data_IF_329990477796
#
_entry.id   IF_329990477796
#
_cell.length_a   1.000
_cell.length_b   1.000
_cell.length_c   1.000
_cell.angle_alpha   90.00
_cell.angle_beta   90.00
_cell.angle_gamma   90.00
#
_symmetry.space_group_name_H-M   'P 1'
#
loop_
_entity.id
_entity.type
_entity.pdbx_description
1 polymer ?
#
# COMPACT_ATOMS: atom_id res chain seq x y z
N UNK A 1 -14.55 -12.47 16.83
CA UNK A 1 -13.40 -11.69 16.11
C UNK A 1 -14.08 -10.85 14.87
N UNK A 2 -14.90 -11.01 14.21
CA UNK A 2 -16.09 -10.25 13.17
C UNK A 2 -16.11 -9.12 13.36
N UNK A 3 -16.17 -8.52 14.73
CA UNK A 3 -16.85 -7.61 14.81
C UNK A 3 -16.29 -6.18 14.59
N UNK A 4 -14.79 -6.29 14.77
CA UNK A 4 -13.78 -4.79 14.75
C UNK A 4 -13.61 -4.90 12.94
N UNK A 5 -14.02 -5.88 12.17
CA UNK A 5 -13.49 -5.36 10.65
C UNK A 5 -14.78 -4.71 10.24
N UNK A 6 -15.50 -4.53 10.36
CA UNK A 6 -17.22 -4.14 10.23
C UNK A 6 -17.00 -2.37 10.26
N UNK A 7 -16.64 -2.30 11.65
CA UNK A 7 -16.65 -0.47 12.32
C UNK A 7 -15.32 0.21 11.67
N UNK A 8 -14.49 -0.78 11.25
CA UNK A 8 -13.32 -0.07 10.49
C UNK A 8 -13.84 0.43 8.92
N UNK A 9 -14.25 -0.31 7.92
CA UNK A 9 -14.63 -0.53 6.58
C UNK A 9 -16.04 0.96 6.84
N UNK A 10 -17.03 0.81 7.87
CA UNK A 10 -18.33 1.82 7.91
C UNK A 10 -17.70 3.13 8.30
N UNK A 11 -16.88 3.28 9.11
CA UNK A 11 -15.40 4.34 9.42
C UNK A 11 -15.65 5.17 8.13
N UNK A 12 -14.61 4.72 7.61
CA UNK A 12 -14.27 5.03 6.48
C UNK A 12 -15.15 5.14 4.88
N UNK A 13 -16.33 4.68 4.86
CA UNK A 13 -16.98 5.08 3.42
C UNK A 13 -18.11 5.77 4.08
N UNK A 14 -17.90 6.34 5.35
CA UNK A 14 -18.58 7.85 5.84
C UNK A 14 -18.26 8.96 4.40
N UNK A 15 -17.08 9.32 4.28
CA UNK A 15 -16.31 10.14 3.44
C UNK A 15 -16.50 9.87 2.26
N UNK A 16 -16.89 9.05 1.67
CA UNK A 16 -16.58 8.38 0.44
C UNK A 16 -17.66 8.60 -0.13
N UNK A 17 -18.07 9.42 -1.58
CA UNK A 17 -19.24 9.27 -2.15
C UNK A 17 -19.09 7.70 -2.70
N UNK A 18 -21.00 7.31 -2.83
CA UNK A 18 -21.07 6.07 -3.04
C UNK A 18 -20.90 5.87 -4.68
N UNK A 19 -20.55 6.18 -5.13
CA UNK A 19 -20.46 6.23 -6.88
C UNK A 19 -18.77 5.85 -7.11
N UNK A 20 -17.80 5.99 -6.06
CA UNK A 20 -16.27 6.11 -5.98
C UNK A 20 -16.80 4.25 -5.53
N UNK A 21 -17.83 4.04 -4.33
CA UNK A 21 -17.52 2.98 -3.83
C UNK A 21 -18.22 1.93 -4.72
N UNK A 22 -19.48 2.12 -5.40
CA UNK A 22 -19.96 1.00 -6.55
C UNK A 22 -18.78 1.11 -7.61
N UNK A 23 -18.29 2.27 -8.37
CA UNK A 23 -17.07 1.93 -9.49
C UNK A 23 -16.16 0.89 -8.61
N UNK A 24 -15.62 1.04 -7.44
CA UNK A 24 -14.35 -0.05 -7.12
C UNK A 24 -15.08 -0.96 -7.06
N UNK A 25 -16.16 -1.13 -6.41
CA UNK A 25 -16.57 -3.42 -6.44
C UNK A 25 -16.90 -3.60 -7.44
N UNK A 26 -17.44 -2.77 -8.77
CA UNK A 26 -17.51 -3.20 -9.87
C UNK A 26 -16.20 -3.40 -10.61
N UNK A 27 -15.05 -2.55 -10.52
CA UNK A 27 -13.68 -3.41 -10.92
C UNK A 27 -12.98 -4.47 -10.20
N UNK A 28 -13.36 -4.77 -8.94
CA UNK A 28 -12.99 -6.03 -8.38
C UNK A 28 -13.76 -7.14 -8.83
N UNK A 29 -14.80 -6.49 -8.48
CA UNK A 29 -16.05 -7.99 -9.34
C UNK A 29 -15.48 -8.56 -10.59
N UNK A 30 -15.04 -7.37 -11.61
CA UNK A 30 -14.94 -7.64 -13.16
C UNK A 30 -13.41 -8.29 -12.43
N UNK A 31 -12.64 -7.92 -12.01
CA UNK A 31 -10.94 -9.12 -11.65
C UNK A 31 -11.54 -10.40 -11.72
N UNK A 32 -12.11 -10.60 -10.30
CA UNK A 32 -13.09 -12.15 -9.92
C UNK A 32 -13.92 -12.92 -11.22
N UNK A 33 -14.69 -11.97 -11.93
CA UNK A 33 -15.14 -12.76 -13.34
C UNK A 33 -14.72 -12.63 -14.47
N UNK A 34 -13.88 -11.79 -14.46
CA UNK A 34 -13.36 -11.93 -16.24
C UNK A 34 -12.40 -12.92 -15.95
N UNK A 35 -11.25 -12.33 -15.01
CA UNK A 35 -10.26 -12.45 -15.09
C UNK A 35 -9.95 -13.95 -13.87
N UNK A 36 -10.61 -14.84 -13.15
CA UNK A 36 -10.30 -15.76 -12.09
C UNK A 36 -9.30 -15.49 -11.26
N UNK A 37 -9.31 -13.64 -11.18
CA UNK A 37 -8.04 -13.35 -9.94
C UNK A 37 -8.95 -13.20 -9.02
N UNK A 38 -8.53 -14.18 -7.76
CA UNK A 38 -8.38 -14.12 -6.28
C UNK A 38 -8.14 -13.06 -5.53
N UNK A 39 -9.24 -12.29 -4.84
CA UNK A 39 -8.47 -11.17 -4.16
C UNK A 39 -9.49 -11.43 -2.48
N UNK A 40 -8.45 -11.18 -1.59
CA UNK A 40 -8.71 -10.71 -0.03
C UNK A 40 -9.19 -9.73 0.06
N UNK A 41 -10.74 -10.12 1.14
CA UNK A 41 -11.68 -8.96 1.71
C UNK A 41 -10.79 -7.38 1.54
N UNK A 42 -10.02 -7.51 2.11
CA UNK A 42 -9.55 -5.61 2.12
C UNK A 42 -9.03 -4.88 1.43
N UNK A 43 -9.07 -5.21 -0.42
CA UNK A 43 -9.09 -4.64 -1.28
C UNK A 43 -10.02 -3.90 -1.58
N UNK A 44 -11.05 -4.24 -1.14
CA UNK A 44 -12.27 -3.26 -1.19
C UNK A 44 -12.24 -2.36 -0.21
N UNK A 45 -11.34 -1.72 0.91
CA UNK A 45 -10.70 -0.79 1.57
C UNK A 45 -9.85 0.08 1.04
N UNK A 46 -8.79 -0.82 0.75
CA UNK A 46 -7.68 -0.07 0.23
C UNK A 46 -7.90 0.20 -0.93
N UNK A 47 -8.34 -0.20 -1.68
CA UNK A 47 -8.29 0.39 -3.46
C UNK A 47 -9.36 0.81 -3.72
N UNK A 48 -10.84 1.28 -2.63
CA UNK A 48 -11.94 2.38 -2.73
C UNK A 48 -10.98 3.32 -2.20
N UNK A 49 -10.25 3.46 -0.74
CA UNK A 49 -9.84 4.71 -0.71
C UNK A 49 -8.47 5.28 -1.36
N UNK A 50 -7.52 4.40 -2.00
CA UNK A 50 -6.57 4.84 -3.08
C UNK A 50 -7.76 5.86 -4.85
N UNK A 51 -8.89 5.00 -4.92
CA UNK A 51 -9.96 5.47 -5.88
C UNK A 51 -10.13 7.04 -5.83
N UNK A 52 -10.46 7.24 -4.40
CA UNK A 52 -11.33 7.86 -3.78
C UNK A 52 -9.98 9.34 -3.83
N UNK A 53 -8.79 8.88 -3.13
CA UNK A 53 -7.66 9.96 -3.21
C UNK A 53 -7.58 10.62 -4.73
N UNK A 54 -6.91 9.46 -5.51
CA UNK A 54 -6.83 9.95 -6.83
C UNK A 54 -8.31 10.92 -7.24
N UNK A 55 -9.42 10.56 -7.45
CA UNK A 55 -10.31 11.20 -7.56
C UNK A 55 -10.57 12.91 -7.04
N UNK A 56 -10.05 12.91 -6.06
CA UNK A 56 -9.89 14.23 -5.40
C UNK A 56 -8.73 14.87 -5.31
N UNK A 57 -7.42 14.25 -6.34
CA UNK A 57 -6.59 15.31 -6.64
C UNK A 57 -6.50 15.18 -7.85
N UNK A 58 -7.29 14.39 -8.88
CA UNK A 58 -7.46 14.81 -10.62
C UNK A 58 -8.34 16.02 -10.23
N UNK A 59 -9.49 15.84 -9.85
CA UNK A 59 -10.31 17.00 -9.96
C UNK A 59 -10.20 18.17 -9.15
N UNK A 60 -9.44 17.97 -8.18
CA UNK A 60 -8.70 19.19 -7.91
C UNK A 60 -7.49 20.07 -8.66
N UNK A 61 -6.94 19.26 -9.89
CA UNK A 61 -6.19 19.76 -10.75
C UNK A 61 -4.76 19.50 -9.79
N UNK A 62 -4.74 18.64 -9.05
CA UNK A 62 -3.25 19.00 -8.43
C UNK A 62 -3.13 16.97 -8.33
N UNK A 63 -3.43 16.66 -9.29
CA UNK A 63 -2.56 15.27 -9.49
C UNK A 63 -1.22 15.43 -9.92
N UNK A 64 -0.26 14.35 -9.17
CA UNK A 64 1.23 13.92 -9.45
C UNK A 64 1.09 12.76 -10.02
N UNK A 65 1.66 12.40 -10.69
CA UNK A 65 2.37 11.03 -10.88
C UNK A 65 3.48 10.37 -9.69
N UNK A 66 2.79 9.12 -9.73
CA UNK A 66 3.50 7.84 -8.43
C UNK A 66 4.88 7.86 -9.30
N UNK A 67 5.78 8.10 -8.42
CA UNK A 67 7.30 7.80 -9.45
C UNK A 67 7.65 6.25 -8.93
N UNK A 68 6.93 5.59 -8.80
CA UNK A 68 6.49 3.76 -8.61
C UNK A 68 7.23 3.31 -9.96
N UNK A 69 8.02 2.36 -10.20
CA UNK A 69 8.76 1.87 -11.37
C UNK A 69 7.63 1.00 -11.85
N UNK A 70 7.82 0.80 -13.46
CA UNK A 70 7.25 0.26 -14.29
C UNK A 70 7.18 -1.63 -13.58
N UNK A 71 6.19 -1.66 -13.86
CA UNK A 71 6.15 -3.63 -12.76
C UNK A 71 5.47 -4.61 -14.06
N UNK A 72 4.81 -4.06 -15.18
CA UNK A 72 4.58 -4.64 -15.79
C UNK A 72 5.08 -5.90 -16.73
N UNK A 73 6.30 -5.96 -17.12
CA UNK A 73 6.87 -6.97 -17.16
C UNK A 73 6.90 -8.43 -16.31
N UNK A 74 7.20 -7.74 -14.95
CA UNK A 74 6.86 -8.38 -13.72
C UNK A 74 5.34 -9.00 -13.52
N UNK A 75 4.63 -8.59 -13.62
CA UNK A 75 3.32 -8.72 -13.36
C UNK A 75 2.29 -8.77 -14.43
N UNK A 76 2.26 -8.90 -15.60
CA UNK A 76 1.59 -8.45 -16.59
C UNK A 76 0.28 -9.25 -16.58
N UNK A 77 -0.49 -9.98 -15.51
CA UNK A 77 -2.05 -9.85 -15.24
C UNK A 77 -2.40 -9.26 -14.26
N UNK A 78 -1.79 -8.71 -13.16
CA UNK A 78 -2.27 -7.44 -12.31
C UNK A 78 -2.46 -6.49 -13.28
N UNK A 79 -1.28 -6.03 -14.06
CA UNK A 79 -1.14 -4.84 -14.94
C UNK A 79 -2.24 -5.04 -16.00
N UNK A 80 -2.44 -5.55 -16.41
CA UNK A 80 -3.79 -6.32 -17.58
C UNK A 80 -5.32 -5.77 -16.78
N UNK A 81 -5.55 -6.49 -15.54
CA UNK A 81 -6.42 -5.93 -14.78
C UNK A 81 -6.20 -4.69 -14.62
N UNK A 82 -5.31 -3.95 -13.98
CA UNK A 82 -5.75 -2.08 -13.40
C UNK A 82 -5.85 -1.60 -14.94
N UNK A 83 -5.32 -1.95 -15.90
CA UNK A 83 -5.47 -0.88 -17.47
C UNK A 83 -6.93 -1.22 -17.25
N UNK A 84 -7.54 -2.44 -17.64
CA UNK A 84 -9.21 -2.66 -17.81
C UNK A 84 -9.77 -1.81 -16.38
N UNK A 85 -9.47 -1.96 -15.14
CA UNK A 85 -10.06 -1.29 -14.13
C UNK A 85 -10.43 0.48 -14.19
N UNK A 86 -8.95 1.07 -14.41
CA UNK A 86 -8.69 1.88 -14.69
C UNK A 86 -9.99 2.87 -16.20
N UNK A 87 -10.20 2.30 -17.19
CA UNK A 87 -11.14 2.14 -18.42
C UNK A 87 -12.59 2.21 -17.73
N UNK A 88 -12.72 1.30 -16.74
CA UNK A 88 -13.83 1.20 -16.04
C UNK A 88 -14.36 1.81 -15.07
N UNK A 89 -13.13 2.43 -14.33
CA UNK A 89 -13.41 4.04 -13.45
C UNK A 89 -13.38 4.90 -14.06
N UNK A 90 -12.75 5.36 -15.64
CA UNK A 90 -13.05 6.23 -16.38
C UNK A 90 -14.32 6.72 -17.13
N UNK A 91 -14.73 5.72 -17.18
CA UNK A 91 -16.11 5.58 -17.37
C UNK A 91 -17.18 6.03 -16.67
N UNK A 92 -17.19 5.21 -15.29
CA UNK A 92 -18.41 4.90 -14.31
C UNK A 92 -18.07 6.35 -13.58
N UNK A 93 -16.92 7.12 -13.45
CA UNK A 93 -16.63 8.25 -12.61
C UNK A 93 -16.68 9.80 -13.39
N UNK A 94 -17.16 9.31 -15.45
CA UNK A 94 -17.20 10.50 -15.57
C UNK A 94 -15.58 10.94 -15.72
N UNK A 95 -14.49 10.52 -15.23
CA UNK A 95 -13.45 11.24 -15.37
C UNK A 95 -12.17 10.81 -16.23
N UNK A 96 -11.16 11.21 -16.46
CA UNK A 96 -9.68 10.37 -17.09
C UNK A 96 -8.94 10.41 -16.03
N UNK A 97 -8.35 9.19 -15.27
CA UNK A 97 -7.40 8.63 -14.61
C UNK A 97 -6.51 8.45 -15.73
N UNK A 98 -5.25 9.07 -14.83
CA UNK A 98 -3.78 8.94 -16.16
C UNK A 98 -3.48 7.70 -16.05
N UNK A 99 -2.39 7.37 -17.42
CA UNK A 99 -2.15 6.02 -17.15
C UNK A 99 -1.27 5.29 -16.46
N UNK A 100 -0.36 7.28 -15.77
CA UNK A 100 0.36 6.11 -14.80
C UNK A 100 -0.30 5.41 -13.15
N UNK A 101 -1.73 5.57 -13.07
CA UNK A 101 -2.42 5.28 -12.24
C UNK A 101 -2.33 3.50 -12.76
N UNK A 102 -2.15 3.13 -13.51
CA UNK A 102 -2.09 1.56 -13.90
C UNK A 102 -1.34 1.01 -12.97
N UNK A 103 -0.37 1.62 -12.65
CA UNK A 103 0.99 0.92 -11.49
C UNK A 103 0.12 0.87 -10.40
N UNK A 104 -0.55 1.95 -9.95
CA UNK A 104 -0.57 1.75 -8.42
C UNK A 104 -2.04 0.82 -8.20
N UNK A 105 -2.98 0.80 -9.25
CA UNK A 105 -4.10 0.28 -8.87
C UNK A 105 -3.27 -1.50 -9.44
N UNK A 106 -2.68 -1.84 -9.95
CA UNK A 106 -2.09 -3.12 -10.15
C UNK A 106 -1.26 -3.54 -9.06
N UNK A 107 -0.50 -3.14 -8.24
CA UNK A 107 -0.39 -2.86 -6.91
C UNK A 107 -1.38 -3.39 -5.59
N UNK A 108 -2.55 -2.91 -5.76
CA UNK A 108 -3.40 -3.29 -4.82
C UNK A 108 -3.85 -4.64 -5.29
N UNK A 109 -3.96 -5.04 -6.28
CA UNK A 109 -4.65 -5.99 -6.95
C UNK A 109 -3.28 -7.23 -6.53
N UNK A 110 -2.19 -7.10 -7.20
CA UNK A 110 -1.06 -8.01 -6.82
C UNK A 110 -0.76 -7.84 -5.05
N UNK A 111 -1.04 -6.91 -3.81
CA UNK A 111 -1.03 -6.76 -2.81
C UNK A 111 -2.47 -8.17 -2.12
N UNK A 112 -3.62 -7.61 -2.81
CA UNK A 112 -4.23 -8.34 -2.30
C UNK A 112 -4.80 -9.55 -2.93
N UNK A 113 -3.68 -10.66 -4.15
CA UNK A 113 -4.15 -11.60 -4.43
C UNK A 113 -4.47 -12.97 -3.31
N UNK A 114 -5.62 -13.31 -3.35
CA UNK A 114 -5.55 -14.43 -2.66
C UNK A 114 -5.61 -15.72 -3.14
N UNK A 115 -6.06 -17.22 -2.54
CA UNK A 115 -5.44 -18.21 -3.32
C UNK A 115 -6.63 -19.08 -4.20
N UNK A 116 -6.79 -19.64 -4.76
CA UNK A 116 -7.41 -20.67 -5.46
C UNK A 116 -7.04 -21.69 -5.25
N UNK A 117 -7.89 -22.99 -4.17
CA UNK A 117 -7.10 -24.11 -4.07
C UNK A 117 -5.93 -24.79 -3.63
N UNK A 118 -4.94 -24.62 -3.78
CA UNK A 118 -3.80 -24.55 -2.70
C UNK A 118 -2.87 -23.18 -2.66
N UNK A 119 -2.60 -23.11 -1.61
CA UNK A 119 -1.84 -22.41 -0.55
C UNK A 119 -0.90 -21.71 -1.49
N UNK A 120 -0.72 -20.92 -2.32
CA UNK A 120 0.94 -20.44 -2.75
C UNK A 120 1.13 -19.66 -1.65
N UNK A 121 2.71 -20.07 -1.03
CA UNK A 121 3.17 -19.46 0.27
C UNK A 121 3.22 -18.10 0.07
N UNK A 122 3.66 -17.42 -1.23
CA UNK A 122 3.98 -16.22 -1.36
C UNK A 122 3.00 -15.29 -1.14
N UNK A 123 1.33 -15.71 -1.66
CA UNK A 123 0.55 -15.18 -1.61
C UNK A 123 -0.19 -14.66 -0.12
N UNK A 124 0.07 -16.09 0.66
CA UNK A 124 0.03 -16.16 2.18
C UNK A 124 0.96 -15.39 2.71
N UNK A 125 2.09 -15.24 3.01
CA UNK A 125 3.46 -14.37 3.57
C UNK A 125 3.35 -12.65 3.07
N UNK A 126 2.17 -12.34 1.92
CA UNK A 126 2.35 -10.97 1.38
C UNK A 126 0.79 -10.58 2.44
N UNK A 127 -0.05 -11.24 2.16
CA UNK A 127 -1.10 -10.76 3.03
C UNK A 127 -0.94 -11.15 4.63
N UNK A 128 -0.15 -11.41 5.39
CA UNK A 128 0.39 -11.57 6.84
C UNK A 128 1.29 -10.15 6.63
N UNK A 129 2.27 -10.07 5.77
CA UNK A 129 3.11 -8.99 5.90
C UNK A 129 2.44 -7.36 6.22
N UNK A 130 1.20 -7.49 5.26
CA UNK A 130 0.02 -6.34 5.14
C UNK A 130 -0.69 -6.01 6.19
N UNK A 131 -1.33 -7.09 6.90
CA UNK A 131 -2.34 -7.75 8.23
C UNK A 131 -1.03 -6.87 9.24
N UNK A 132 0.20 -7.17 9.16
CA UNK A 132 0.58 -6.83 10.07
C UNK A 132 1.06 -5.13 10.43
N UNK A 133 1.67 -4.81 9.05
CA UNK A 133 2.29 -3.37 8.82
C UNK A 133 0.53 -2.10 9.45
N UNK A 134 -0.67 -3.13 8.97
CA UNK A 134 -1.68 -1.97 8.76
C UNK A 134 -2.42 -2.15 10.48
N UNK A 135 -2.12 -3.24 10.89
CA UNK A 135 -2.32 -3.89 12.39
C UNK A 135 -1.42 -2.29 13.09
N UNK A 136 -0.21 -2.42 13.32
CA UNK A 136 0.31 -1.55 14.23
C UNK A 136 0.21 0.09 13.64
N UNK A 137 -0.09 0.44 12.27
CA UNK A 137 -0.13 1.23 11.50
C UNK A 137 -1.51 2.22 12.49
N UNK A 138 -2.46 1.04 12.60
CA UNK A 138 -3.70 1.56 13.09
C UNK A 138 -3.81 1.66 14.72
N UNK A 139 -2.60 1.18 15.40
CA UNK A 139 -2.06 1.12 16.93
C UNK A 139 -1.71 3.09 17.29
N UNK A 140 -1.30 3.03 15.85
CA UNK A 140 -0.36 4.69 15.82
C UNK A 140 -1.31 5.97 15.35
N UNK A 141 -2.41 5.21 14.77
CA UNK A 141 -3.43 6.22 14.18
C UNK A 141 -3.08 6.83 12.62
N UNK A 142 -1.92 5.93 11.73
CA UNK A 142 -1.30 6.33 10.69
C UNK A 142 -2.30 5.91 9.57
N UNK A 143 -3.26 6.70 9.24
CA UNK A 143 -3.85 6.53 8.17
C UNK A 143 -3.72 7.03 6.60
N UNK A 144 -3.78 6.28 5.45
CA UNK A 144 -3.99 6.67 4.20
C UNK A 144 -4.54 8.04 4.28
N UNK A 145 -3.94 9.05 3.58
CA UNK A 145 -4.89 10.40 3.24
C UNK A 145 -3.72 11.28 2.23
N UNK A 146 -4.67 12.23 1.45
CA UNK A 146 -4.32 12.56 0.37
C UNK A 146 -2.85 13.74 0.67
N UNK A 147 -2.59 13.66 1.74
CA UNK A 147 -1.61 14.36 1.88
C UNK A 147 0.14 13.02 1.76
N UNK A 148 -0.50 11.67 2.53
CA UNK A 148 0.78 11.31 2.82
C UNK A 148 0.55 9.96 1.67
N UNK A 149 -0.14 10.14 1.08
CA UNK A 149 -1.04 8.94 -0.15
C UNK A 149 0.20 8.02 -0.95
N UNK A 150 1.16 9.39 -1.77
CA UNK A 150 2.59 8.99 -2.35
C UNK A 150 3.72 8.17 -1.29
N UNK A 151 3.40 8.25 -0.30
CA UNK A 151 4.32 7.85 0.85
C UNK A 151 4.00 6.12 1.27
N UNK A 152 2.80 6.16 1.14
CA UNK A 152 2.06 4.70 1.17
C UNK A 152 2.34 4.09 0.10
N UNK A 153 2.25 4.59 -0.86
CA UNK A 153 2.26 3.72 -2.39
C UNK A 153 3.95 3.25 -2.07
N UNK A 154 4.73 4.34 -2.00
CA UNK A 154 6.23 3.86 -1.60
C UNK A 154 6.29 3.12 -1.04
N UNK A 155 5.79 2.96 0.76
CA UNK A 155 5.66 1.49 1.21
C UNK A 155 5.29 0.13 0.85
N UNK A 156 3.88 0.66 0.20
CA UNK A 156 4.12 -0.78 -0.34
C UNK A 156 4.23 -1.73 -1.30
N UNK A 157 5.36 -0.47 -2.48
CA UNK A 157 6.23 -1.49 -3.47
C UNK A 157 7.30 -2.31 -2.69
N UNK A 158 7.84 -1.34 -1.31
CA UNK A 158 8.89 -1.64 -0.25
C UNK A 158 8.48 -3.07 0.19
N UNK A 159 7.39 -2.91 0.70
CA UNK A 159 6.83 -4.37 1.11
C UNK A 159 6.63 -5.83 0.29
N UNK A 160 6.12 -5.54 -1.04
CA UNK A 160 6.44 -6.46 -2.12
C UNK A 160 7.77 -6.72 -2.19
N UNK A 161 8.65 -5.86 -2.35
CA UNK A 161 9.98 -6.25 -2.65
C UNK A 161 10.47 -6.88 -1.39
N UNK A 162 10.34 -6.99 0.14
CA UNK A 162 10.94 -7.39 1.30
C UNK A 162 10.02 -9.10 1.36
N UNK A 163 8.55 -8.99 0.74
CA UNK A 163 8.20 -10.40 0.66
C UNK A 163 9.10 -11.09 -0.60
N UNK A 164 9.46 -10.86 -1.25
CA UNK A 164 10.08 -11.51 -2.36
C UNK A 164 11.33 -11.78 -1.70
N UNK A 165 12.21 -11.11 -1.63
CA UNK A 165 12.99 -11.63 -0.99
C UNK A 165 13.31 -12.42 0.51
N UNK A 166 12.27 -12.58 1.03
CA UNK A 166 11.94 -13.18 2.21
C UNK A 166 11.65 -14.92 1.20
N UNK A 167 11.01 -15.08 0.22
CA UNK A 167 10.63 -15.97 -0.24
C UNK A 167 11.68 -16.85 -1.21
N UNK A 168 13.14 -15.94 -1.81
CA UNK A 168 14.08 -16.26 -2.04
C UNK A 168 14.99 -16.41 -1.28
N UNK A 169 15.05 -16.27 -0.05
CA UNK A 169 16.20 -16.03 1.11
C UNK A 169 16.95 -15.39 1.01
N UNK A 170 16.78 -14.35 -0.08
CA UNK A 170 18.22 -13.34 -0.45
C UNK A 170 17.65 -12.11 0.00
N UNK A 171 18.49 -11.77 1.61
CA UNK A 171 18.73 -11.17 2.38
C UNK A 171 19.89 -10.22 1.88
N UNK A 172 19.57 -8.91 1.92
CA UNK A 172 21.27 -7.99 0.72
C UNK A 172 21.82 -8.15 2.20
N UNK A 173 23.35 -8.23 1.28
CA UNK A 173 24.57 -8.62 2.49
C UNK A 173 25.18 -7.32 3.07
N UNK A 174 24.87 -6.74 2.82
CA UNK A 174 25.56 -5.23 2.79
C UNK A 174 24.43 -4.71 4.11
N UNK A 175 25.36 -5.12 5.47
CA UNK A 175 24.91 -4.66 6.04
C UNK A 175 24.98 -2.51 6.67
N UNK A 176 24.05 -1.84 7.10
CA UNK A 176 24.68 -0.59 7.55
C UNK A 176 24.94 -0.27 8.51
N UNK A 177 25.24 -1.74 9.49
CA UNK A 177 25.78 -1.02 10.47
C UNK A 177 25.06 -0.54 11.98
N UNK A 178 25.43 -0.82 13.32
CA UNK A 178 24.44 -0.93 14.13
C UNK A 178 24.55 0.95 14.72
N UNK A 179 25.67 1.49 14.32
CA UNK A 179 25.61 2.93 14.31
C UNK A 179 24.40 3.89 13.46
N UNK A 180 23.80 3.44 12.55
CA UNK A 180 22.88 4.39 11.40
C UNK A 180 21.88 3.43 12.65
N UNK A 181 21.50 2.51 12.78
CA UNK A 181 20.18 2.42 13.84
C UNK A 181 20.13 3.92 14.74
N UNK A 182 21.12 3.64 15.98
CA UNK A 182 21.26 4.39 16.72
C UNK A 182 21.30 6.21 16.60
N UNK A 183 21.73 6.62 15.25
CA UNK A 183 21.23 7.80 14.07
C UNK A 183 20.08 8.29 14.22
N UNK A 184 19.24 7.25 13.78
CA UNK A 184 17.44 7.12 13.37
C UNK A 184 16.93 7.06 14.80
N UNK A 185 16.99 6.20 15.78
CA UNK A 185 16.73 6.66 17.19
C UNK A 185 16.87 8.13 17.55
N UNK A 186 17.67 8.46 17.17
CA UNK A 186 17.99 9.89 17.72
C UNK A 186 17.17 11.18 17.10
N UNK A 187 17.40 10.69 15.72
CA UNK A 187 16.59 12.24 15.01
C UNK A 187 15.27 11.73 14.59
N UNK A 188 14.90 10.49 14.59
CA UNK A 188 13.17 9.95 13.88
C UNK A 188 12.64 9.32 15.23
N UNK A 189 12.31 9.50 16.58
CA UNK A 189 11.99 8.69 17.40
C UNK A 189 10.90 8.16 17.60
N UNK A 190 9.92 8.56 17.07
CA UNK A 190 8.80 8.20 16.84
C UNK A 190 8.83 7.16 15.34
N UNK A 191 9.14 7.60 14.18
CA UNK A 191 9.28 6.72 13.16
C UNK A 191 10.06 5.34 13.63
N UNK A 192 11.46 5.47 14.20
CA UNK A 192 11.98 4.05 14.94
C UNK A 192 11.55 3.19 16.09
N UNK A 193 10.62 3.72 16.72
CA UNK A 193 9.47 2.92 17.76
C UNK A 193 8.36 2.28 16.46
N UNK A 194 7.64 3.07 16.08
CA UNK A 194 6.93 2.21 14.61
C UNK A 194 7.40 1.55 14.16
N UNK A 195 8.77 1.53 13.63
CA UNK A 195 9.56 0.28 12.80
C UNK A 195 9.83 -1.17 13.49
N UNK A 196 10.53 -0.31 15.11
CA UNK A 196 10.80 -1.50 15.36
C UNK A 196 9.61 -2.26 16.08
N UNK A 197 8.30 -2.43 16.30
CA UNK A 197 7.40 -2.86 16.41
C UNK A 197 7.16 -3.45 15.27
N UNK A 198 6.60 -2.90 14.18
CA UNK A 198 6.70 -3.68 12.80
C UNK A 198 7.55 -4.92 12.65
N UNK A 199 8.80 -4.62 12.43
CA UNK A 199 9.84 -5.50 12.43
C UNK A 199 9.81 -6.89 13.46
N UNK A 200 9.42 -6.43 14.38
CA UNK A 200 9.57 -7.73 16.03
C UNK A 200 8.06 -7.87 15.72
N UNK A 201 6.90 -7.61 14.78
CA UNK A 201 5.74 -8.07 15.31
C UNK A 201 5.76 -9.45 13.67
N UNK A 202 6.54 -8.74 12.71
CA UNK A 202 6.99 -9.90 11.35
C UNK A 202 7.66 -10.71 12.34
N UNK A 203 8.95 -10.53 12.63
CA UNK A 203 10.19 -11.34 12.91
C UNK A 203 9.13 -12.83 13.92
N UNK A 204 8.85 -12.30 14.50
CA UNK A 204 7.77 -13.16 15.62
C UNK A 204 6.82 -14.01 14.52
N UNK A 205 6.23 -13.20 13.89
CA UNK A 205 4.29 -13.78 13.18
C UNK A 205 5.58 -14.96 11.82
N UNK A 206 6.28 -14.80 11.16
CA UNK A 206 6.89 -15.02 10.29
C UNK A 206 8.36 -16.12 10.90
N UNK A 207 8.52 -16.28 11.85
CA UNK A 207 9.62 -16.63 12.32
C UNK A 207 10.95 -16.50 11.87
N UNK A 208 11.33 -15.27 11.22
CA UNK A 208 12.77 -14.91 10.58
C UNK A 208 13.27 -13.85 11.79
N UNK A 209 14.52 -13.70 10.79
CA UNK A 209 15.75 -12.30 11.23
C UNK A 209 15.41 -11.42 10.10
N UNK A 210 15.09 -10.07 10.47
CA UNK A 210 14.94 -8.96 9.51
C UNK A 210 16.68 -8.07 9.48
N UNK A 211 17.09 -7.68 8.50
CA UNK A 211 18.29 -7.20 8.64
C UNK A 211 18.48 -5.82 9.27
N UNK A 212 19.23 -4.82 9.33
CA UNK A 212 19.25 -3.50 9.61
C UNK A 212 18.58 -2.69 9.00
N UNK A 213 18.97 -3.03 7.26
CA UNK A 213 18.44 -2.30 6.61
C UNK A 213 17.02 -2.47 6.10
N UNK A 214 16.50 -3.65 6.34
CA UNK A 214 14.97 -3.55 6.39
C UNK A 214 14.70 -2.85 7.42
N UNK A 215 14.87 -2.75 8.80
CA UNK A 215 14.77 -1.56 9.95
C UNK A 215 14.89 -0.19 9.22
N UNK A 216 16.09 0.03 8.87
CA UNK A 216 16.31 1.61 8.19
C UNK A 216 14.79 1.97 7.28
N UNK A 217 14.70 0.91 5.96
CA UNK A 217 13.93 1.11 4.82
C UNK A 217 12.13 1.43 5.90
N UNK A 218 12.02 0.65 6.43
CA UNK A 218 10.73 1.06 7.64
C UNK A 218 10.86 2.20 7.91
N UNK A 219 11.60 3.23 8.68
CA UNK A 219 12.05 3.98 9.62
C UNK A 219 11.89 5.24 8.68
N UNK A 220 12.49 5.29 7.61
CA UNK A 220 12.49 6.28 6.10
C UNK A 220 10.79 6.32 5.78
N UNK A 221 10.40 5.30 5.55
CA UNK A 221 9.36 5.35 4.57
C UNK A 221 8.21 5.76 6.06
N UNK A 222 8.03 5.08 6.82
CA UNK A 222 7.35 5.67 8.55
C UNK A 222 7.26 7.34 9.04
N UNK A 223 8.73 7.54 8.82
CA UNK A 223 8.80 9.03 8.35
C UNK A 223 8.25 9.86 7.73
N UNK A 224 8.46 9.48 6.35
CA UNK A 224 8.09 9.92 5.26
C UNK A 224 5.96 10.60 5.56
N UNK A 225 5.45 8.97 6.10
CA UNK A 225 4.31 9.17 6.55
C UNK A 225 3.51 10.10 7.43
N UNK A 226 4.23 10.32 8.47
CA UNK A 226 4.32 11.20 10.07
C UNK A 226 4.50 12.58 9.86
N UNK A 227 5.60 12.99 8.31
CA UNK A 227 5.91 14.37 8.28
C UNK A 227 4.49 15.21 7.36
N UNK A 228 4.05 15.95 7.95
CA UNK A 228 2.95 16.90 7.47
C UNK A 228 3.58 17.50 5.93
N UNK A 229 3.07 17.05 4.85
CA UNK A 229 3.49 18.54 3.87
C UNK A 229 3.88 19.85 4.21
N UNK A 230 5.26 19.72 4.36
CA UNK A 230 5.65 21.38 4.54
C UNK A 230 4.98 22.31 3.41
N UNK A 231 4.13 23.15 3.42
CA UNK A 231 3.51 23.98 3.50
C UNK A 231 4.56 24.64 2.24
N UNK A 232 5.16 24.58 0.81
CA UNK A 232 5.79 25.37 0.39
C UNK A 232 5.61 26.81 0.66
N UNK A 233 6.80 27.29 1.11
CA UNK A 233 6.79 28.92 1.67
C UNK A 233 6.05 29.49 0.18
N UNK A 234 5.43 30.34 0.77
CA UNK A 234 4.80 31.80 -0.09
C UNK A 234 5.90 32.22 -1.22
N UNK A 235 5.49 31.70 -2.72
CA UNK A 235 6.25 32.38 -3.40
C UNK A 235 6.74 33.97 -3.27
N UNK A 236 7.69 34.23 -2.94
CA UNK A 236 8.22 35.45 -3.05
C UNK A 236 8.06 36.17 -3.87
N UNK A 237 7.35 37.61 -4.00
CA UNK A 237 6.91 38.21 -5.57
C UNK A 237 7.79 38.40 -6.42
#
# INVERSE_FOLDING_TARGET
MIRKSKNHFTSLLKDVPIDIVVATFGVIGMAKKKYHYPVLNYIYVTLTDHVFQMYKRLTAGKYQASPAPDIRDRYPLPYQIAADARRQLNHDLGVQFPEAEIKNIALHFINAKGVDGELDPTVTLTARVNAIVTQVFAKYGLNRNFANQNYFDRLMIHLQYLVERLNTNEQDEADLGPEIGQDFRRLYPKSFTIATEICTELEKALQIKLNENEHVYFIIHIQRLIQEPQTLPPEYP
#
